data_IF_427535322833
#
_entry.id   IF_427535322833
#
_cell.length_a   1.000
_cell.length_b   1.000
_cell.length_c   1.000
_cell.angle_alpha   90.00
_cell.angle_beta   90.00
_cell.angle_gamma   90.00
#
_symmetry.space_group_name_H-M   'P 1'
#
loop_
_entity.id
_entity.type
_entity.pdbx_description
1 polymer ?
#
# COMPACT_ATOMS: atom_id res chain seq x y z
N UNK A 1 9.61 1.63 0.20
CA UNK A 1 10.96 0.42 0.28
C UNK A 1 12.23 0.94 -0.14
N UNK A 2 13.14 0.61 0.97
CA UNK A 2 14.52 1.41 0.29
C UNK A 2 15.46 0.43 0.53
N UNK A 3 15.24 -0.75 0.87
CA UNK A 3 15.93 -2.20 0.82
C UNK A 3 14.98 -3.31 0.47
N UNK A 4 15.88 -4.41 0.46
CA UNK A 4 15.37 -5.12 0.37
C UNK A 4 16.52 -6.76 0.92
N UNK A 5 16.36 -7.96 1.35
CA UNK A 5 16.59 -8.95 1.64
C UNK A 5 16.89 -10.07 0.87
N UNK A 6 18.52 -10.93 0.49
CA UNK A 6 18.55 -11.54 -0.18
C UNK A 6 18.14 -12.86 0.84
N UNK A 7 17.65 -14.57 0.03
CA UNK A 7 16.79 -15.47 0.81
C UNK A 7 18.36 -16.28 0.09
N UNK A 8 18.54 -16.13 -0.89
CA UNK A 8 19.61 -17.40 -1.48
C UNK A 8 20.90 -16.75 -1.82
N UNK A 9 21.78 -17.35 -2.80
CA UNK A 9 23.10 -17.23 -2.86
C UNK A 9 23.08 -16.00 -4.37
N UNK A 10 24.52 -15.65 -4.69
CA UNK A 10 24.82 -15.06 -5.81
C UNK A 10 24.59 -15.94 -7.74
N UNK A 11 24.93 -17.19 -7.00
CA UNK A 11 25.07 -18.16 -7.84
C UNK A 11 24.19 -17.86 -9.45
N UNK A 12 25.34 -17.41 -10.65
CA UNK A 12 24.14 -17.24 -11.94
C UNK A 12 23.16 -17.98 -12.05
N UNK A 13 23.97 -19.22 -11.84
CA UNK A 13 22.71 -20.93 -12.63
C UNK A 13 21.75 -21.20 -11.58
N UNK A 14 22.12 -20.89 -10.60
CA UNK A 14 21.10 -21.20 -9.22
C UNK A 14 19.57 -20.28 -9.32
N UNK A 15 18.19 -20.92 -9.21
CA UNK A 15 17.52 -19.61 -8.49
C UNK A 15 17.71 -18.75 -7.59
N UNK A 16 17.48 -17.35 -7.48
CA UNK A 16 17.40 -16.47 -6.50
C UNK A 16 16.24 -15.89 -5.97
N UNK A 17 16.38 -15.93 -4.90
CA UNK A 17 15.22 -15.50 -4.24
C UNK A 17 15.76 -13.62 -3.70
N UNK A 18 14.72 -12.91 -3.95
CA UNK A 18 14.96 -12.11 -3.06
C UNK A 18 13.88 -11.11 -2.75
N UNK A 19 13.90 -10.99 -1.43
CA UNK A 19 12.70 -10.62 -0.60
C UNK A 19 12.48 -9.07 -0.37
N UNK A 20 11.63 -8.45 -1.77
CA UNK A 20 11.32 -7.40 -1.76
C UNK A 20 9.75 -7.03 -2.18
N UNK A 21 8.99 -6.75 -1.22
CA UNK A 21 7.70 -6.22 -1.54
C UNK A 21 7.48 -5.62 -2.35
N UNK A 22 6.22 -5.71 -3.05
CA UNK A 22 5.44 -4.90 -4.08
C UNK A 22 5.96 -3.63 -4.03
N UNK A 23 6.91 -2.70 -5.25
CA UNK A 23 7.50 -1.45 -4.16
C UNK A 23 5.69 -0.29 -4.52
N UNK A 24 4.92 -1.19 -5.58
CA UNK A 24 4.00 0.03 -6.29
C UNK A 24 3.03 -0.35 -5.00
N UNK A 25 2.25 -1.62 -4.32
CA UNK A 25 1.67 -1.68 -3.50
C UNK A 25 2.07 -0.73 -1.57
N UNK A 26 3.38 -0.83 -2.01
CA UNK A 26 4.32 -0.11 -0.90
C UNK A 26 3.59 1.49 -0.76
N UNK A 27 3.98 1.47 -1.74
CA UNK A 27 4.02 3.52 -1.70
C UNK A 27 2.30 3.72 -1.83
N UNK A 28 1.56 2.60 -2.64
CA UNK A 28 0.26 3.12 -2.66
C UNK A 28 -0.72 3.02 -0.99
N UNK A 29 0.45 1.76 -0.09
CA UNK A 29 -0.60 1.82 1.24
C UNK A 29 0.37 3.24 1.86
N UNK A 30 1.64 3.29 1.86
CA UNK A 30 2.01 4.32 2.32
C UNK A 30 1.29 5.73 2.17
N UNK A 31 0.84 6.06 1.13
CA UNK A 31 0.27 7.45 0.83
C UNK A 31 -1.20 7.30 0.93
N UNK A 32 -1.81 5.99 1.63
CA UNK A 32 -2.92 5.95 1.89
C UNK A 32 -3.17 6.37 3.31
N UNK A 33 -2.34 6.08 4.18
CA UNK A 33 -2.16 6.42 5.75
C UNK A 33 -2.04 7.50 5.57
N UNK A 34 -1.36 8.41 4.87
CA UNK A 34 -1.34 9.99 4.87
C UNK A 34 -2.70 10.17 4.32
N UNK A 35 -3.60 9.98 3.53
CA UNK A 35 -4.70 10.40 3.07
C UNK A 35 -5.56 10.03 4.33
N UNK A 36 -5.55 8.98 4.64
CA UNK A 36 -6.58 8.90 6.02
C UNK A 36 -6.23 9.65 6.97
N UNK A 37 -4.99 10.09 7.33
CA UNK A 37 -4.91 11.28 8.23
C UNK A 37 -5.68 12.15 7.93
N UNK A 38 -5.16 12.53 7.10
CA UNK A 38 -6.04 14.17 6.08
C UNK A 38 -7.65 14.24 6.21
N UNK A 39 -8.44 12.70 6.07
CA UNK A 39 -9.95 12.59 6.05
C UNK A 39 -9.87 12.83 7.32
N UNK A 40 -9.28 12.03 7.71
CA UNK A 40 -10.11 11.85 9.52
C UNK A 40 -9.92 13.00 10.53
N UNK A 41 -9.07 13.71 10.21
CA UNK A 41 -8.77 15.34 10.71
C UNK A 41 -9.68 16.19 10.24
N UNK A 42 -10.19 16.51 8.76
CA UNK A 42 -11.27 17.15 8.07
C UNK A 42 -12.35 16.34 8.86
N UNK A 43 -12.83 14.80 9.14
CA UNK A 43 -14.07 14.70 9.28
C UNK A 43 -14.26 15.14 10.86
N UNK A 44 -13.19 15.17 11.94
CA UNK A 44 -13.37 15.08 13.18
C UNK A 44 -13.71 16.64 13.25
N UNK A 45 -12.77 17.88 12.56
CA UNK A 45 -12.84 19.45 12.46
C UNK A 45 -14.40 19.45 12.32
N UNK A 46 -14.87 18.62 11.31
CA UNK A 46 -16.84 18.67 10.31
C UNK A 46 -17.43 18.37 11.79
N UNK A 47 -17.06 17.25 12.31
CA UNK A 47 -18.07 16.92 13.52
C UNK A 47 -18.13 17.36 14.62
N UNK A 48 -16.64 18.38 15.13
CA UNK A 48 -16.99 19.16 16.39
C UNK A 48 -17.34 20.71 15.87
N UNK A 49 -16.91 21.32 15.15
CA UNK A 49 -17.95 22.47 13.97
C UNK A 49 -19.73 22.09 14.41
N UNK A 50 -20.11 20.73 14.45
CA UNK A 50 -21.66 20.66 14.29
C UNK A 50 -22.42 20.65 12.90
N UNK A 51 -20.97 20.75 12.26
CA UNK A 51 -22.04 20.62 10.68
C UNK A 51 -22.58 19.76 10.45
N UNK A 52 -23.82 19.73 10.55
CA UNK A 52 -24.83 18.64 9.95
C UNK A 52 -24.73 18.32 8.19
N UNK A 53 -23.99 16.86 8.27
CA UNK A 53 -23.64 16.79 6.62
C UNK A 53 -24.59 16.31 5.95
N UNK A 54 -24.45 15.94 4.75
CA UNK A 54 -26.02 15.54 4.19
C UNK A 54 -25.46 14.20 4.42
N UNK A 55 -26.65 13.51 4.52
CA UNK A 55 -26.75 11.58 5.49
C UNK A 55 -25.40 10.54 4.56
N UNK A 56 -24.77 10.85 3.04
CA UNK A 56 -23.59 10.49 2.26
C UNK A 56 -22.63 10.34 3.11
N UNK A 57 -22.15 11.78 3.16
CA UNK A 57 -20.98 12.39 4.20
C UNK A 57 -20.93 11.69 5.44
N UNK A 58 -22.09 12.11 6.30
CA UNK A 58 -22.32 11.21 7.80
C UNK A 58 -22.27 9.78 7.33
N UNK A 59 -22.34 8.86 6.78
CA UNK A 59 -21.79 7.47 6.54
C UNK A 59 -20.46 7.29 6.62
N UNK A 60 -20.02 7.91 4.99
CA UNK A 60 -18.84 8.02 4.90
C UNK A 60 -17.43 8.56 6.30
N UNK A 61 -18.12 9.18 6.73
CA UNK A 61 -17.21 9.77 8.44
C UNK A 61 -17.22 9.01 9.44
N UNK A 62 -18.45 7.83 9.22
CA UNK A 62 -18.39 6.86 10.20
C UNK A 62 -17.70 5.79 10.05
N UNK A 63 -17.61 5.46 8.39
CA UNK A 63 -16.62 4.77 7.89
C UNK A 63 -15.15 5.00 8.36
N UNK A 64 -14.82 6.01 8.18
CA UNK A 64 -13.25 6.66 8.64
C UNK A 64 -13.13 6.56 9.93
N UNK A 65 -14.27 6.97 10.61
CA UNK A 65 -13.97 6.92 12.02
C UNK A 65 -13.73 5.99 13.19
N UNK A 66 -15.07 4.86 12.58
CA UNK A 66 -14.83 3.57 13.38
C UNK A 66 -14.08 2.29 12.89
N UNK A 67 -14.16 2.14 11.37
CA UNK A 67 -13.58 1.44 10.77
C UNK A 67 -12.42 1.03 10.32
N UNK A 68 -12.25 2.48 9.89
CA UNK A 68 -11.00 2.41 9.57
C UNK A 68 -10.05 3.05 10.79
N UNK A 69 -10.45 3.71 11.54
CA UNK A 69 -9.52 3.85 13.06
C UNK A 69 -9.39 2.63 13.63
N UNK A 70 -10.29 1.41 13.70
CA UNK A 70 -9.60 0.13 14.18
C UNK A 70 -8.31 -0.64 13.35
N UNK A 71 -8.22 -0.23 12.01
CA UNK A 71 -7.76 -0.99 11.28
C UNK A 71 -6.36 -0.34 11.66
N UNK A 72 -6.35 1.29 11.78
CA UNK A 72 -4.96 2.16 11.94
C UNK A 72 -4.66 1.59 13.25
N UNK A 73 -5.83 1.52 14.36
CA UNK A 73 -5.36 0.73 15.59
C UNK A 73 -4.43 -0.12 15.45
N UNK A 74 -5.15 -1.63 15.00
CA UNK A 74 -4.25 -2.52 14.44
C UNK A 74 -2.96 -2.53 13.49
N UNK A 75 -2.86 -1.40 12.59
CA UNK A 75 -1.08 -0.93 12.09
C UNK A 75 -0.29 -0.62 13.33
N UNK A 76 -0.68 0.13 14.04
CA UNK A 76 -0.29 1.16 15.50
C UNK A 76 0.15 -0.27 16.16
N UNK A 77 -0.44 -1.04 16.34
CA UNK A 77 -0.08 -2.34 17.59
C UNK A 77 0.79 -2.96 17.40
N UNK A 78 1.04 -3.40 15.39
CA UNK A 78 1.81 -4.37 14.93
C UNK A 78 3.36 -3.53 14.63
N UNK A 79 3.25 -2.37 14.55
CA UNK A 79 4.17 -1.47 13.97
C UNK A 79 5.13 -0.77 15.12
N UNK A 80 4.27 -0.08 16.05
CA UNK A 80 5.09 0.90 17.39
C UNK A 80 5.51 -0.34 17.74
N UNK A 81 5.46 -1.49 18.76
CA UNK A 81 6.19 -2.65 19.89
C UNK A 81 7.27 -2.31 19.00
N UNK A 82 8.18 -2.65 17.44
CA UNK A 82 9.22 -2.59 17.18
C UNK A 82 10.12 -1.73 17.30
N UNK A 83 9.46 -0.60 17.42
CA UNK A 83 10.42 0.52 18.09
C UNK A 83 11.45 0.56 19.18
N UNK A 84 10.84 -0.59 20.14
CA UNK A 84 11.14 -0.68 21.56
C UNK A 84 11.72 -2.36 21.73
N UNK A 85 11.83 -2.53 20.71
CA UNK A 85 12.44 -4.37 20.76
C UNK A 85 14.18 -3.98 20.63
N UNK A 86 15.28 -4.17 21.51
CA UNK A 86 16.57 -4.50 21.40
C UNK A 86 16.95 -5.74 20.68
N UNK A 87 16.50 -5.88 19.79
CA UNK A 87 16.70 -7.33 19.00
C UNK A 87 16.77 -6.70 17.84
N UNK A 88 17.99 -7.89 16.93
CA UNK A 88 18.08 -7.10 15.31
C UNK A 88 16.49 -7.72 15.17
N UNK A 89 15.89 -6.92 13.75
CA UNK A 89 14.52 -7.14 13.07
C UNK A 89 14.62 -7.34 11.61
N UNK A 90 13.77 -7.88 10.82
CA UNK A 90 13.56 -8.17 9.44
C UNK A 90 12.49 -7.96 8.82
N UNK A 91 12.29 -7.95 7.57
CA UNK A 91 11.24 -7.17 6.88
C UNK A 91 9.89 -8.22 7.66
N UNK A 92 10.03 -9.26 7.15
CA UNK A 92 9.07 -10.26 7.90
C UNK A 92 8.17 -9.78 8.99
N UNK A 93 8.85 -9.15 9.88
CA UNK A 93 7.96 -8.45 11.45
C UNK A 93 6.99 -7.72 10.85
N UNK A 94 7.17 -6.69 9.35
CA UNK A 94 6.32 -5.65 9.08
C UNK A 94 5.10 -6.51 8.57
N UNK A 95 5.35 -7.92 8.26
CA UNK A 95 3.99 -7.77 7.64
C UNK A 95 2.70 -8.34 8.06
N UNK A 96 2.61 -8.29 9.66
CA UNK A 96 1.54 -8.19 10.31
C UNK A 96 0.65 -6.74 9.97
N UNK A 97 1.71 -5.48 10.20
CA UNK A 97 1.28 -4.04 10.07
C UNK A 97 0.83 -3.71 8.54
N UNK A 98 1.75 -4.64 7.64
CA UNK A 98 1.73 -4.74 6.23
C UNK A 98 -0.03 -4.82 5.76
N UNK A 99 -0.56 -5.53 6.80
CA UNK A 99 -1.81 -6.07 6.24
C UNK A 99 -3.24 -5.50 6.57
N UNK A 100 -2.67 -4.68 7.83
CA UNK A 100 -3.31 -3.58 8.50
C UNK A 100 -3.33 -2.40 7.36
N UNK A 101 -2.27 -2.48 6.96
CA UNK A 101 -2.08 -0.84 5.89
C UNK A 101 -2.61 -1.52 4.56
N UNK A 102 -2.68 -2.05 4.15
CA UNK A 102 -3.54 -2.44 2.95
C UNK A 102 -4.95 -2.53 3.09
N UNK A 103 -5.35 -2.99 4.34
CA UNK A 103 -6.60 -2.78 4.56
C UNK A 103 -6.97 -1.38 4.29
N UNK A 104 -6.67 -0.62 5.39
CA UNK A 104 -6.61 0.81 5.51
C UNK A 104 -6.57 1.46 4.27
N UNK A 105 -5.85 1.00 3.36
CA UNK A 105 -5.81 1.38 1.64
C UNK A 105 -6.88 1.20 0.94
N UNK A 106 -7.30 0.00 1.60
CA UNK A 106 -8.91 -0.06 0.45
C UNK A 106 -10.10 0.35 1.03
N UNK A 107 -10.21 0.72 2.38
CA UNK A 107 -11.49 2.06 3.08
C UNK A 107 -11.10 3.06 2.51
N UNK A 108 -9.87 3.67 2.72
CA UNK A 108 -9.36 5.20 2.19
C UNK A 108 -9.44 5.14 0.74
N UNK A 109 -8.98 4.54 -0.39
CA UNK A 109 -9.40 4.32 -1.88
C UNK A 109 -10.93 4.67 -2.36
N UNK A 110 -11.80 3.84 -1.34
CA UNK A 110 -12.79 3.29 -1.18
C UNK A 110 -13.79 4.82 -1.23
N UNK A 111 -13.70 5.35 -0.14
CA UNK A 111 -14.37 6.75 0.32
C UNK A 111 -13.40 7.94 -0.27
N UNK A 112 -12.78 7.86 -0.90
CA UNK A 112 -12.12 8.98 -1.57
C UNK A 112 -12.45 8.64 -2.95
N UNK A 113 -12.83 8.04 -3.73
CA UNK A 113 -13.79 7.57 -5.29
C UNK A 113 -14.87 7.94 -5.15
N UNK A 114 -15.40 7.44 -3.65
CA UNK A 114 -17.22 7.59 -3.53
C UNK A 114 -17.43 9.42 -3.58
N UNK A 115 -16.48 10.08 -2.71
CA UNK A 115 -16.26 11.79 -2.36
C UNK A 115 -16.39 12.06 -3.63
N UNK A 116 -16.12 11.58 -5.03
CA UNK A 116 -16.34 12.38 -6.20
C UNK A 116 -18.23 12.57 -6.91
N UNK A 117 -18.62 12.02 -6.00
CA UNK A 117 -20.25 12.42 -6.35
C UNK A 117 -20.40 13.91 -5.39
N UNK A 118 -19.62 14.55 -4.60
CA UNK A 118 -19.90 16.10 -4.21
C UNK A 118 -19.31 16.77 -5.41
N UNK A 119 -19.06 16.17 -6.59
CA UNK A 119 -18.14 17.45 -7.73
C UNK A 119 -18.41 17.08 -8.76
N UNK A 120 -19.19 15.55 -9.10
CA UNK A 120 -19.42 14.96 -10.66
C UNK A 120 -20.71 14.72 -10.34
N UNK A 121 -21.84 14.32 -11.31
CA UNK A 121 -23.43 13.98 -11.86
C UNK A 121 -23.11 12.65 -11.12
N UNK A 122 -24.47 12.09 -10.41
CA UNK A 122 -23.97 10.92 -10.25
C UNK A 122 -23.90 9.94 -11.16
N UNK A 123 -23.97 9.96 -12.26
CA UNK A 123 -23.30 8.89 -13.55
C UNK A 123 -22.09 9.10 -13.37
N UNK A 124 -21.65 10.20 -13.44
CA UNK A 124 -20.03 10.48 -13.72
C UNK A 124 -19.75 10.07 -12.58
N UNK A 125 -19.57 10.09 -11.23
CA UNK A 125 -19.30 10.05 -10.34
C UNK A 125 -19.45 8.27 -9.88
N UNK A 126 -20.28 7.41 -10.36
CA UNK A 126 -20.07 6.27 -10.59
C UNK A 126 -19.26 5.35 -11.22
N UNK A 127 -19.14 6.48 -12.43
CA UNK A 127 -18.01 5.82 -13.78
C UNK A 127 -16.99 6.08 -12.79
N UNK A 128 -16.56 7.50 -12.13
CA UNK A 128 -15.35 7.36 -11.40
C UNK A 128 -15.04 6.39 -10.64
N UNK A 129 -15.74 6.23 -9.83
CA UNK A 129 -15.47 5.13 -8.80
C UNK A 129 -15.18 3.46 -9.31
N UNK A 130 -16.34 3.52 -10.28
CA UNK A 130 -15.54 1.81 -11.49
C UNK A 130 -14.61 1.62 -11.97
N UNK A 131 -14.05 2.68 -12.65
CA UNK A 131 -12.86 3.13 -13.48
C UNK A 131 -12.00 2.83 -12.23
N UNK A 132 -11.93 3.85 -11.44
CA UNK A 132 -10.68 3.96 -10.36
C UNK A 132 -10.39 2.77 -9.56
N UNK A 133 -11.46 2.24 -8.80
CA UNK A 133 -11.61 0.91 -8.53
C UNK A 133 -10.63 -0.51 -9.38
N UNK A 134 -11.07 -0.26 -10.87
CA UNK A 134 -10.82 -1.56 -12.03
C UNK A 134 -9.11 -1.28 -11.92
N UNK A 135 -8.81 0.10 -12.22
CA UNK A 135 -7.42 0.77 -12.40
C UNK A 135 -6.86 -0.01 -11.54
N UNK A 136 -6.94 0.11 -9.50
CA UNK A 136 -6.20 0.02 -8.67
C UNK A 136 -5.70 -1.55 -8.72
N UNK A 137 -6.94 -2.09 -9.08
CA UNK A 137 -7.11 -4.04 -9.15
C UNK A 137 -6.02 -4.07 -10.18
N UNK A 138 -6.08 -3.76 -11.31
CA UNK A 138 -5.12 -3.92 -12.26
C UNK A 138 -3.85 -3.73 -12.49
N UNK A 139 -3.36 -2.16 -11.79
CA UNK A 139 -1.87 -1.97 -11.30
C UNK A 139 -1.31 -2.42 -9.89
N UNK A 140 -2.57 -3.22 -9.30
CA UNK A 140 -1.99 -4.14 -8.26
C UNK A 140 -1.35 -6.13 -8.39
N UNK A 141 -2.52 -6.16 -10.39
CA UNK A 141 -2.01 -7.21 -10.56
C UNK A 141 -0.85 -7.20 -12.03
N UNK A 142 -0.69 -6.26 -12.38
CA UNK A 142 0.38 -5.65 -13.56
C UNK A 142 1.49 -5.72 -12.49
N UNK A 143 1.39 -4.72 -11.33
CA UNK A 143 2.70 -4.81 -10.61
C UNK A 143 3.04 -6.14 -10.50
N UNK A 144 2.46 -7.40 -9.74
CA UNK A 144 2.59 -8.39 -9.34
C UNK A 144 3.48 -9.15 -10.12
N UNK A 145 2.45 -9.16 -11.45
CA UNK A 145 2.93 -9.55 -12.54
C UNK A 145 4.75 -9.46 -13.37
N UNK A 146 4.92 -8.20 -13.48
CA UNK A 146 6.30 -7.38 -13.00
C UNK A 146 7.89 -8.14 -12.16
N UNK A 147 7.03 -7.91 -10.46
CA UNK A 147 7.77 -8.22 -9.53
C UNK A 147 7.81 -10.27 -9.39
N UNK A 148 7.21 -10.40 -9.61
CA UNK A 148 6.88 -12.23 -9.84
C UNK A 148 8.44 -12.94 -9.28
N UNK A 149 9.16 -12.47 -10.38
CA UNK A 149 10.33 -13.17 -9.98
C UNK A 149 11.22 -13.27 -9.33
N UNK A 150 11.13 -12.30 -7.84
CA UNK A 150 11.61 -11.89 -6.96
C UNK A 150 10.99 -13.18 -6.34
N UNK A 151 10.12 -13.79 -6.12
CA UNK A 151 9.30 -14.35 -5.43
C UNK A 151 9.36 -16.12 -5.92
N UNK A 152 9.63 -16.24 -7.12
CA UNK A 152 9.51 -17.49 -8.00
C UNK A 152 10.47 -17.76 -8.39
N UNK A 153 11.22 -16.98 -8.12
CA UNK A 153 12.97 -17.41 -8.47
C UNK A 153 13.57 -16.51 -9.78
N UNK A 154 15.00 -15.51 -9.59
CA UNK A 154 15.25 -15.12 -10.70
C UNK A 154 16.34 -16.14 -11.06
N UNK A 155 16.94 -16.24 -12.45
CA UNK A 155 17.91 -16.45 -12.98
C UNK A 155 18.78 -15.32 -14.47
N UNK A 156 20.06 -16.12 -14.49
CA UNK A 156 20.96 -15.02 -15.04
C UNK A 156 21.68 -13.93 -13.95
N UNK A 157 22.52 -13.14 -15.28
CA UNK A 157 23.30 -11.80 -14.18
C UNK A 157 22.14 -11.05 -13.42
N UNK A 158 22.84 -10.59 -12.44
CA UNK A 158 22.04 -9.28 -11.23
C UNK A 158 21.65 -8.32 -11.68
N UNK A 159 20.63 -7.97 -11.12
CA UNK A 159 19.89 -6.62 -11.93
C UNK A 159 20.42 -5.05 -11.87
N UNK A 160 21.82 -5.66 -11.65
CA UNK A 160 23.36 -4.13 -11.78
C UNK A 160 23.27 -4.10 -13.25
N UNK A 161 23.36 -5.52 -13.90
CA UNK A 161 24.36 -6.11 -15.51
C UNK A 161 23.20 -4.93 -16.19
N UNK A 162 23.25 -4.02 -16.96
CA UNK A 162 22.23 -3.67 -18.26
C UNK A 162 21.92 -4.97 -19.32
N UNK A 163 22.16 -5.85 -19.42
CA UNK A 163 21.78 -7.08 -19.89
C UNK A 163 20.92 -7.89 -19.12
N UNK A 164 20.74 -7.83 -17.82
CA UNK A 164 20.09 -8.72 -17.11
C UNK A 164 18.40 -8.09 -17.63
N UNK A 165 18.04 -9.49 -17.58
CA UNK A 165 16.40 -9.21 -17.72
C UNK A 165 15.45 -8.48 -16.45
N UNK A 166 16.24 -7.99 -15.00
CA UNK A 166 15.59 -7.70 -13.91
C UNK A 166 16.40 -6.23 -13.65
N UNK A 167 16.85 -5.78 -15.03
CA UNK A 167 17.34 -4.24 -14.73
C UNK A 167 17.01 -3.45 -14.64
N UNK A 168 15.46 -3.10 -16.03
CA UNK A 168 14.38 -2.46 -15.59
C UNK A 168 13.66 -2.50 -14.32
N UNK A 169 13.65 -3.66 -13.22
CA UNK A 169 13.10 -3.35 -12.15
C UNK A 169 14.05 -2.89 -11.05
N UNK A 170 14.86 -2.14 -11.19
CA UNK A 170 15.84 -1.89 -10.14
C UNK A 170 15.66 -0.10 -9.96
N UNK A 171 14.46 0.09 -9.50
CA UNK A 171 14.35 1.48 -9.25
C UNK A 171 14.71 2.38 -8.38
N UNK A 172 15.71 1.21 -6.96
CA UNK A 172 16.30 2.34 -6.20
C UNK A 172 17.96 1.68 -6.27
N UNK A 173 18.99 2.25 -6.42
CA UNK A 173 20.50 1.66 -6.48
C UNK A 173 20.89 0.60 -4.89
N UNK A 174 19.81 0.82 -4.09
CA UNK A 174 19.82 -0.18 -2.60
C UNK A 174 19.27 -1.73 -2.91
N UNK A 175 18.68 -1.72 -4.01
CA UNK A 175 18.07 -3.00 -4.25
C UNK A 175 19.57 -3.85 -5.08
N UNK A 176 19.30 -4.62 -4.38
CA UNK A 176 20.60 -5.90 -5.30
C UNK A 176 20.34 -6.87 -5.45
N UNK A 177 19.28 -7.26 -6.22
CA UNK A 177 18.83 -8.76 -6.86
C UNK A 177 19.04 -8.94 -7.89
#
# INVERSE_FOLDING_TARGET
MLSGLRFSGTNETEYRVYLLGNPVIWWLNLSSLVLYMIFSSITAIYLQRGYLPVQCVRERAGIVQNGARQVLLGWLLHYVPFYLMGRILYYHHYFPAMLFSSMLTAITWHVLLQSFDLLFSQDAAQRVYKIGMMFLVLVCMYSFYLFHPLSYGMVGPLAQDPHSPMAGLKWLESWEF
#
